data_IF_162173641632
#
_entry.id   IF_162173641632
#
_cell.length_a   1.000
_cell.length_b   1.000
_cell.length_c   1.000
_cell.angle_alpha   90.00
_cell.angle_beta   90.00
_cell.angle_gamma   90.00
#
_symmetry.space_group_name_H-M   'P 1'
#
loop_
_entity.id
_entity.type
_entity.pdbx_description
1 polymer ?
#
# COMPACT_ATOMS: atom_id res chain seq x y z
N UNK A 1 17.11 -30.49 -0.64
CA UNK A 1 17.48 -30.29 0.44
C UNK A 1 16.87 -28.70 0.87
N UNK A 2 15.71 -28.95 2.06
CA UNK A 2 15.59 -27.69 2.83
C UNK A 2 16.48 -26.94 3.46
N UNK A 3 16.60 -25.71 3.25
CA UNK A 3 17.50 -24.84 3.94
C UNK A 3 17.39 -24.80 5.29
N UNK A 4 18.60 -24.57 6.44
CA UNK A 4 18.40 -24.74 7.57
C UNK A 4 17.49 -23.61 7.83
N UNK A 5 17.07 -23.05 8.85
CA UNK A 5 16.11 -22.41 9.20
C UNK A 5 17.11 -20.65 9.57
N UNK A 6 18.25 -20.94 10.09
CA UNK A 6 19.41 -20.17 10.14
C UNK A 6 19.46 -19.50 8.47
N UNK A 7 19.85 -20.36 7.74
CA UNK A 7 20.01 -20.18 6.27
C UNK A 7 19.01 -19.50 5.35
N UNK A 8 17.55 -19.46 5.69
CA UNK A 8 16.54 -19.03 5.26
C UNK A 8 16.50 -17.22 5.85
N UNK A 9 16.76 -17.76 7.32
CA UNK A 9 16.70 -16.21 7.70
C UNK A 9 17.81 -15.54 7.02
N UNK A 10 19.33 -15.66 7.16
CA UNK A 10 20.35 -15.21 6.30
C UNK A 10 19.60 -14.94 5.00
N UNK A 11 19.34 -15.40 4.26
CA UNK A 11 18.26 -15.37 2.47
C UNK A 11 17.49 -13.58 2.87
N UNK A 12 16.72 -14.45 3.43
CA UNK A 12 15.69 -13.25 3.91
C UNK A 12 16.10 -11.81 3.84
N UNK A 13 17.32 -12.05 4.73
CA UNK A 13 17.65 -10.82 5.60
C UNK A 13 18.80 -10.22 4.02
N UNK A 14 19.21 -11.05 3.44
CA UNK A 14 20.14 -10.70 2.19
C UNK A 14 19.00 -10.39 1.09
N UNK A 15 17.84 -10.28 0.98
CA UNK A 15 16.88 -9.82 -0.02
C UNK A 15 16.85 -8.39 -0.20
N UNK A 16 16.88 -8.10 -1.42
CA UNK A 16 16.80 -6.33 -1.91
C UNK A 16 15.69 -5.77 -1.44
N UNK A 17 14.45 -6.55 -1.46
CA UNK A 17 13.56 -6.02 -0.97
C UNK A 17 13.38 -5.69 0.76
N UNK A 18 13.98 -6.27 1.44
CA UNK A 18 14.02 -6.48 2.58
C UNK A 18 15.03 -5.67 3.01
N UNK A 19 16.40 -5.55 2.18
CA UNK A 19 17.24 -4.47 2.13
C UNK A 19 16.85 -3.05 2.53
N UNK A 20 15.80 -2.52 1.58
CA UNK A 20 15.72 -1.47 1.67
C UNK A 20 14.76 -0.88 2.56
N UNK A 21 13.82 -1.82 2.84
CA UNK A 21 12.98 -1.27 3.99
C UNK A 21 14.03 -1.16 5.59
N UNK A 22 15.31 -1.59 5.64
CA UNK A 22 15.91 -0.82 6.74
C UNK A 22 16.43 0.78 6.76
N UNK A 23 16.41 0.99 5.70
CA UNK A 23 16.23 2.55 5.93
C UNK A 23 15.19 3.46 6.92
N UNK A 24 14.20 2.89 6.66
CA UNK A 24 12.94 3.51 7.41
C UNK A 24 13.55 3.40 8.81
N UNK A 25 14.35 2.52 9.10
CA UNK A 25 14.86 2.43 10.75
C UNK A 25 15.73 3.40 10.66
N UNK A 26 16.33 4.23 10.29
CA UNK A 26 16.91 5.41 10.55
C UNK A 26 16.36 6.80 10.75
N UNK A 27 15.30 6.75 9.58
CA UNK A 27 14.11 7.71 9.83
C UNK A 27 13.29 7.57 10.86
N UNK A 28 13.28 6.46 11.26
CA UNK A 28 12.26 6.53 12.53
C UNK A 28 12.86 6.69 13.65
N UNK A 29 14.52 6.60 13.73
CA UNK A 29 15.07 6.83 15.11
C UNK A 29 15.09 8.32 15.19
N UNK A 30 15.39 8.91 13.76
CA UNK A 30 15.77 10.53 13.80
C UNK A 30 14.39 11.50 14.07
N UNK A 31 13.15 10.55 14.06
CA UNK A 31 11.91 11.22 14.11
C UNK A 31 11.52 10.77 15.30
N UNK A 32 12.37 10.03 16.30
CA UNK A 32 11.68 9.28 17.26
C UNK A 32 11.36 10.29 18.74
N UNK A 33 12.18 11.55 18.80
CA UNK A 33 12.33 12.19 19.64
C UNK A 33 11.34 13.57 19.67
N UNK A 34 11.15 13.70 18.09
CA UNK A 34 10.28 14.93 17.82
C UNK A 34 8.63 14.98 18.21
N UNK A 35 7.99 13.82 18.23
CA UNK A 35 6.63 13.62 18.40
C UNK A 35 7.12 11.49 19.10
N UNK A 36 6.18 11.62 20.40
CA UNK A 36 5.94 10.08 21.08
C UNK A 36 4.44 9.72 19.86
N UNK A 37 4.91 8.88 19.19
CA UNK A 37 3.89 7.94 18.70
C UNK A 37 3.67 6.58 19.05
N UNK A 38 2.28 6.75 19.58
CA UNK A 38 1.53 5.28 20.26
C UNK A 38 1.46 4.20 19.57
N UNK A 39 2.11 4.20 18.41
CA UNK A 39 2.49 3.16 17.41
C UNK A 39 4.15 3.11 17.04
N UNK A 40 4.69 1.74 16.84
CA UNK A 40 5.45 1.80 16.21
C UNK A 40 6.05 2.05 14.68
N UNK A 41 7.11 2.68 14.34
CA UNK A 41 7.11 3.32 12.88
C UNK A 41 7.30 1.20 12.02
N UNK A 42 6.82 1.30 10.64
CA UNK A 42 7.34 0.11 10.36
C UNK A 42 5.95 -0.73 9.50
N UNK A 43 4.82 0.04 10.61
CA UNK A 43 3.52 -1.25 10.34
C UNK A 43 2.96 -0.73 8.41
N UNK A 44 2.23 -0.73 8.21
CA UNK A 44 1.78 -0.58 6.42
C UNK A 44 0.95 0.71 7.00
N UNK A 45 0.33 1.66 8.11
CA UNK A 45 -0.23 2.73 8.30
C UNK A 45 -0.15 3.20 9.69
N UNK A 46 0.60 4.63 9.84
CA UNK A 46 0.20 5.38 11.16
C UNK A 46 -1.15 5.35 12.08
N UNK A 47 -1.12 5.15 13.18
CA UNK A 47 -2.53 5.30 13.73
C UNK A 47 -2.32 6.48 15.06
N UNK A 48 -3.60 6.87 14.14
CA UNK A 48 -3.81 8.03 15.19
C UNK A 48 -4.65 7.98 16.13
N UNK A 49 -4.75 8.01 17.14
CA UNK A 49 -6.36 8.04 18.04
C UNK A 49 -7.19 8.86 17.69
N UNK A 50 -8.41 8.25 17.45
CA UNK A 50 -9.73 9.40 17.19
C UNK A 50 -11.03 8.64 18.10
N UNK A 51 -10.91 8.91 19.31
CA UNK A 51 -12.22 8.89 20.09
C UNK A 51 -11.72 6.89 20.53
N UNK A 52 -13.24 6.21 20.17
CA UNK A 52 -12.91 4.91 20.42
C UNK A 52 -12.08 3.93 19.76
N UNK A 53 -11.26 4.31 18.40
CA UNK A 53 -10.93 4.11 17.33
C UNK A 53 -9.44 4.70 16.84
N UNK A 54 -8.97 4.25 15.92
CA UNK A 54 -8.21 4.77 15.03
C UNK A 54 -8.05 5.63 13.65
N UNK A 55 -7.58 6.74 13.18
CA UNK A 55 -7.35 7.17 12.19
C UNK A 55 -6.02 6.46 11.24
N UNK A 56 -5.90 6.06 10.49
CA UNK A 56 -5.46 5.19 9.69
C UNK A 56 -4.80 6.39 8.35
N UNK A 57 -3.17 6.68 8.53
CA UNK A 57 -2.59 6.81 7.52
C UNK A 57 -1.61 6.39 6.77
N UNK A 58 -1.59 6.39 5.99
CA UNK A 58 -0.43 6.10 4.64
C UNK A 58 -0.07 6.85 3.64
N UNK A 59 1.33 7.02 2.98
CA UNK A 59 1.53 7.24 2.03
C UNK A 59 2.45 6.85 1.22
N UNK A 60 2.90 6.26 -0.57
CA UNK A 60 3.60 5.81 -1.25
C UNK A 60 4.19 6.65 -2.11
N UNK A 61 5.25 6.79 -1.97
CA UNK A 61 6.28 7.40 -3.51
C UNK A 61 6.47 6.55 -3.98
N UNK A 62 6.15 6.69 -5.43
CA UNK A 62 6.53 6.14 -6.86
C UNK A 62 8.03 6.67 -7.57
N UNK A 63 8.23 5.43 -8.11
CA UNK A 63 9.71 5.07 -8.30
C UNK A 63 9.62 5.93 -9.94
N UNK A 64 10.41 7.16 -10.02
CA UNK A 64 9.68 8.23 -10.85
C UNK A 64 10.50 7.48 -12.52
N UNK A 65 11.16 6.34 -12.73
CA UNK A 65 11.06 5.95 -14.35
C UNK A 65 10.11 5.28 -14.37
N UNK A 66 9.13 4.40 -12.71
CA UNK A 66 7.86 3.99 -13.57
C UNK A 66 6.39 4.78 -14.04
N UNK A 67 6.73 5.65 -13.02
CA UNK A 67 6.03 6.95 -13.71
C UNK A 67 6.14 7.62 -15.23
N UNK A 68 7.39 7.54 -15.80
CA UNK A 68 7.33 8.11 -16.64
C UNK A 68 6.85 7.00 -17.27
N UNK A 69 7.12 5.90 -17.31
CA UNK A 69 7.30 4.73 -18.72
C UNK A 69 5.56 4.23 -18.67
N UNK A 70 4.92 4.17 -18.01
CA UNK A 70 3.71 4.03 -17.72
C UNK A 70 2.61 4.82 -16.52
N UNK A 71 2.38 5.74 -16.70
CA UNK A 71 1.91 7.01 -16.31
C UNK A 71 0.91 6.98 -15.89
N UNK A 72 -0.70 5.93 -16.92
CA UNK A 72 -1.80 5.32 -16.48
C UNK A 72 -1.64 4.60 -15.06
N UNK A 73 -0.73 4.05 -15.58
CA UNK A 73 -0.68 2.42 -14.35
C UNK A 73 -0.08 2.77 -13.26
N UNK A 74 0.85 4.16 -13.14
CA UNK A 74 1.52 4.38 -12.66
C UNK A 74 -0.10 5.33 -11.37
N UNK A 75 -0.55 5.87 -12.04
CA UNK A 75 -1.29 6.57 -11.24
C UNK A 75 -2.18 5.21 -10.81
N UNK A 76 -2.93 4.13 -11.58
CA UNK A 76 -3.61 3.29 -11.38
C UNK A 76 -3.04 3.01 -9.66
N UNK A 77 -1.91 2.64 -9.92
CA UNK A 77 -1.48 2.01 -8.58
C UNK A 77 -0.99 2.92 -7.31
N UNK A 78 -0.69 3.99 -7.72
CA UNK A 78 -1.22 5.14 -6.43
C UNK A 78 -2.17 5.06 -5.58
N UNK A 79 -3.56 5.31 -6.09
CA UNK A 79 -4.36 4.64 -5.32
C UNK A 79 -4.32 3.56 -4.83
N UNK A 80 -4.26 2.13 -5.69
CA UNK A 80 -4.64 0.78 -4.94
C UNK A 80 -3.66 0.25 -4.25
N UNK A 81 -2.45 0.93 -4.14
CA UNK A 81 -1.57 0.45 -2.87
C UNK A 81 -1.61 0.92 -1.97
N UNK A 82 -2.21 1.95 -1.80
CA UNK A 82 -2.34 3.03 -0.38
C UNK A 82 -3.94 2.68 0.44
N UNK A 83 -4.55 1.84 -0.49
CA UNK A 83 -5.99 1.30 -0.15
C UNK A 83 -5.68 -0.10 0.66
N UNK A 84 -4.95 -0.81 -0.46
CA UNK A 84 -4.14 -2.09 0.27
C UNK A 84 -3.71 -1.76 1.74
N UNK A 85 -2.78 -1.11 1.96
CA UNK A 85 -2.15 -0.59 3.29
C UNK A 85 -3.21 -0.60 4.50
N UNK A 86 -4.23 0.51 4.35
CA UNK A 86 -5.70 0.68 4.78
C UNK A 86 -6.15 -0.56 5.02
N UNK A 87 -6.09 -1.70 4.50
CA UNK A 87 -6.93 -2.84 4.16
C UNK A 87 -6.14 -4.11 5.07
N UNK A 88 -5.03 -3.87 4.74
CA UNK A 88 -3.97 -4.61 5.66
C UNK A 88 -4.15 -4.25 7.06
N UNK A 89 -4.14 -3.62 7.67
CA UNK A 89 -4.78 -2.58 8.91
C UNK A 89 -5.78 -2.68 9.47
N UNK A 90 -6.52 -3.80 8.71
CA UNK A 90 -7.97 -3.93 8.94
C UNK A 90 -8.91 -2.66 8.55
N UNK A 91 -8.56 -1.59 8.26
CA UNK A 91 -9.29 -0.45 7.88
C UNK A 91 -10.35 0.02 6.80
N UNK A 92 -11.08 0.32 6.92
CA UNK A 92 -11.78 1.47 5.95
C UNK A 92 -11.01 2.39 4.91
N UNK A 93 -10.63 2.58 4.14
CA UNK A 93 -10.50 4.02 3.52
C UNK A 93 -11.56 5.33 3.28
N UNK A 94 -11.47 6.36 3.76
CA UNK A 94 -11.65 7.23 3.78
C UNK A 94 -11.78 8.07 2.24
N UNK A 95 -10.65 8.86 2.43
CA UNK A 95 -10.19 9.57 1.06
C UNK A 95 -8.45 9.71 0.80
N UNK A 96 -8.45 10.21 -0.31
CA UNK A 96 -7.11 10.17 -1.23
C UNK A 96 -6.81 11.56 -1.10
N UNK A 97 -5.26 11.85 -1.33
CA UNK A 97 -5.09 13.16 -1.75
C UNK A 97 -3.68 12.84 -2.70
N UNK A 98 -2.89 13.68 -3.26
CA UNK A 98 -1.80 13.08 -4.15
C UNK A 98 -0.85 14.36 -4.22
N UNK A 99 0.29 14.10 -4.42
CA UNK A 99 1.42 15.21 -4.95
C UNK A 99 1.94 14.68 -6.23
N UNK A 100 2.06 15.66 -7.05
CA UNK A 100 1.99 14.87 -8.54
C UNK A 100 3.16 16.51 -8.74
N UNK A 101 4.18 15.69 -9.91
CA UNK A 101 5.00 16.73 -10.24
C UNK A 101 5.19 16.11 -11.84
N UNK A 102 5.32 16.76 -12.96
CA UNK A 102 5.73 16.30 -14.32
C UNK A 102 6.04 17.58 -15.39
N UNK A 103 6.66 17.38 -16.28
CA UNK A 103 7.15 17.97 -17.21
C UNK A 103 6.56 18.74 -18.07
N UNK A 104 5.15 17.63 -18.45
CA UNK A 104 3.96 18.17 -19.51
C UNK A 104 2.72 17.88 -19.09
N UNK A 105 1.70 18.53 -19.32
CA UNK A 105 -0.07 18.04 -18.85
C UNK A 105 -0.70 16.97 -19.80
N UNK A 106 -0.11 16.71 -21.00
CA UNK A 106 -0.46 15.16 -21.69
C UNK A 106 -0.07 14.17 -20.84
N UNK A 107 1.34 13.99 -20.44
CA UNK A 107 1.92 12.94 -19.41
C UNK A 107 1.14 12.71 -17.90
N UNK A 108 1.08 13.93 -17.22
CA UNK A 108 0.02 14.21 -15.74
C UNK A 108 -1.67 13.76 -16.00
N UNK A 109 -1.57 14.36 -17.20
CA UNK A 109 -3.27 13.66 -17.86
C UNK A 109 -3.20 11.97 -17.40
N UNK A 110 -2.36 11.62 -18.34
CA UNK A 110 -2.67 10.17 -18.06
C UNK A 110 -2.77 9.19 -16.64
N UNK A 111 -1.62 10.07 -15.98
CA UNK A 111 -1.20 9.48 -14.50
C UNK A 111 -3.28 9.97 -13.91
N UNK A 112 -3.44 10.79 -14.00
CA UNK A 112 -4.53 11.28 -13.59
C UNK A 112 -5.72 10.72 -13.37
N UNK A 113 -5.51 10.44 -15.32
CA UNK A 113 -6.84 9.29 -15.77
C UNK A 113 -6.86 7.86 -14.79
N UNK A 114 -5.38 7.64 -14.63
CA UNK A 114 -5.28 6.12 -13.73
C UNK A 114 -5.99 6.27 -12.52
N UNK A 115 -5.46 7.35 -11.52
CA UNK A 115 -6.26 7.88 -10.12
C UNK A 115 -7.85 7.77 -10.49
N UNK A 116 -8.28 8.74 -11.43
CA UNK A 116 -9.34 8.69 -11.27
C UNK A 116 -10.11 7.30 -11.66
N UNK A 117 -9.52 6.04 -12.64
CA UNK A 117 -9.69 4.89 -12.76
C UNK A 117 -9.85 4.16 -11.22
N UNK A 118 -9.28 4.39 -11.00
CA UNK A 118 -9.03 3.86 -9.48
C UNK A 118 -9.90 4.09 -8.71
N UNK A 119 -9.77 5.49 -8.23
CA UNK A 119 -10.94 5.60 -7.05
C UNK A 119 -12.38 5.55 -7.67
N UNK A 120 -13.10 5.45 -8.81
CA UNK A 120 -14.27 5.02 -9.16
C UNK A 120 -14.47 3.44 -8.90
N UNK A 121 -13.52 2.76 -9.20
CA UNK A 121 -13.24 1.25 -9.05
C UNK A 121 -12.88 0.63 -7.94
N UNK A 122 -12.56 1.57 -6.75
CA UNK A 122 -12.84 1.39 -5.30
C UNK A 122 -13.57 1.87 -4.67
N UNK A 123 -14.25 3.20 -5.06
CA UNK A 123 -15.26 3.79 -4.78
C UNK A 123 -14.47 4.72 -3.15
N UNK A 124 -13.34 5.08 -3.35
CA UNK A 124 -12.70 5.82 -2.84
C UNK A 124 -12.29 7.64 -3.48
N UNK A 125 -13.03 8.11 -2.65
CA UNK A 125 -12.54 9.87 -3.34
C UNK A 125 -11.46 10.56 -3.18
N UNK A 126 -10.58 11.29 -4.63
CA UNK A 126 -9.53 11.96 -4.58
C UNK A 126 -10.25 13.30 -3.95
N UNK A 127 -9.89 13.43 -2.99
CA UNK A 127 -10.29 15.20 -2.54
C UNK A 127 -9.26 16.39 -1.89
N UNK A 128 -8.34 16.01 -2.84
CA UNK A 128 -7.18 17.36 -3.08
C UNK A 128 -5.80 17.08 -3.33
N UNK A 129 -5.13 17.41 -3.22
CA UNK A 129 -3.70 17.03 -3.75
C UNK A 129 -2.73 18.15 -3.92
N UNK A 130 -1.59 18.20 -4.35
CA UNK A 130 -0.37 19.27 -4.94
C UNK A 130 -0.34 19.14 -6.63
N UNK A 131 -0.12 19.78 -6.98
CA UNK A 131 0.06 19.92 -8.60
C UNK A 131 1.24 20.67 -9.44
N UNK A 132 2.40 20.29 -9.62
CA UNK A 132 3.41 21.03 -10.50
C UNK A 132 3.92 20.68 -11.74
N UNK A 133 3.60 21.39 -12.91
CA UNK A 133 3.64 20.69 -14.35
C UNK A 133 5.21 21.33 -14.96
N UNK A 134 5.50 22.25 -13.83
CA UNK A 134 7.03 22.91 -14.87
C UNK A 134 8.00 21.77 -13.96
N UNK A 135 7.94 20.61 -13.36
CA UNK A 135 9.17 20.18 -13.38
C UNK A 135 10.43 19.34 -14.20
N UNK A 136 11.57 18.91 -13.64
CA UNK A 136 12.32 18.55 -14.40
C UNK A 136 12.21 17.20 -14.76
N UNK A 137 10.89 16.25 -14.15
CA UNK A 137 10.84 15.08 -14.17
C UNK A 137 9.30 14.45 -13.68
N UNK A 138 8.67 13.63 -13.79
CA UNK A 138 7.70 13.07 -13.40
C UNK A 138 8.02 12.46 -11.88
N UNK A 139 7.08 12.39 -11.01
CA UNK A 139 6.67 12.02 -9.68
C UNK A 139 5.57 11.99 -9.21
N UNK A 140 4.84 11.11 -8.60
CA UNK A 140 3.60 10.78 -7.72
C UNK A 140 4.34 10.57 -6.40
N UNK A 141 3.63 10.86 -5.41
CA UNK A 141 3.48 10.44 -4.25
C UNK A 141 1.42 10.27 -3.55
N UNK A 142 1.29 9.70 -3.23
CA UNK A 142 -0.56 9.48 -3.00
C UNK A 142 -0.09 9.36 -1.64
N UNK A 143 -1.54 9.82 -1.18
CA UNK A 143 -1.58 9.88 0.27
C UNK A 143 -3.14 9.32 0.85
N UNK A 144 -3.36 8.08 1.63
CA UNK A 144 -4.72 7.71 2.17
C UNK A 144 -4.86 7.66 3.78
N UNK A 145 -5.87 8.60 3.58
CA UNK A 145 -7.20 8.42 5.41
C UNK A 145 -8.21 7.44 4.94
N UNK A 146 -7.58 6.58 6.37
CA UNK A 146 -8.60 5.93 6.82
C UNK A 146 -8.91 5.50 8.33
N UNK A 147 -10.02 4.47 8.33
CA UNK A 147 -10.46 4.68 9.95
C UNK A 147 -10.81 2.92 10.23
N UNK A 148 -10.29 2.51 11.57
CA UNK A 148 -10.77 1.09 12.01
C UNK A 148 -10.92 1.22 13.44
N UNK A 149 -11.65 0.92 13.90
CA UNK A 149 -12.19 0.32 15.68
C UNK A 149 -10.71 -0.40 16.32
N UNK A 150 -10.09 -1.57 15.47
CA UNK A 150 -9.45 -2.30 15.79
C UNK A 150 -8.14 -2.81 15.00
N UNK A 151 -7.12 -2.22 14.73
CA UNK A 151 -6.19 -2.13 13.93
C UNK A 151 -5.26 -3.45 14.14
N UNK A 152 -4.76 -3.91 13.07
CA UNK A 152 -4.58 -5.57 12.49
C UNK A 152 -2.97 -4.90 12.66
N UNK A 153 -2.18 -5.07 13.16
CA UNK A 153 -0.28 -5.05 13.39
C UNK A 153 0.19 -6.44 12.86
N UNK A 154 1.04 -6.09 11.85
CA UNK A 154 1.82 -7.16 11.76
C UNK A 154 2.36 -7.91 12.78
N UNK A 155 3.39 -6.79 13.57
CA UNK A 155 3.67 -7.04 14.88
C UNK A 155 3.27 -7.99 15.68
N UNK A 156 1.80 -7.68 15.67
CA UNK A 156 0.74 -9.04 16.63
C UNK A 156 0.75 -10.36 16.33
N UNK A 157 1.88 -10.56 15.59
CA UNK A 157 1.74 -12.19 15.30
C UNK A 157 2.30 -13.12 16.14
N UNK A 158 2.03 -14.38 16.46
CA UNK A 158 2.34 -15.48 17.53
C UNK A 158 2.83 -16.56 16.93
N UNK A 159 3.40 -16.95 17.79
CA UNK A 159 3.76 -18.50 17.88
C UNK A 159 2.46 -19.21 17.77
N UNK A 160 2.15 -20.67 16.74
CA UNK A 160 0.92 -21.17 16.88
C UNK A 160 -0.27 -20.76 15.80
N UNK A 161 -0.35 -19.43 15.53
CA UNK A 161 -1.32 -19.13 14.95
C UNK A 161 -0.90 -19.61 13.42
N UNK A 162 -1.84 -19.74 12.52
CA UNK A 162 -2.00 -20.14 10.69
C UNK A 162 -1.69 -19.24 9.86
N UNK A 163 -0.71 -19.42 9.52
CA UNK A 163 -0.60 -18.54 8.10
C UNK A 163 -1.47 -19.17 7.12
N UNK A 164 -2.06 -17.91 6.86
CA UNK A 164 -2.85 -18.10 5.50
C UNK A 164 -2.35 -17.61 4.00
N UNK A 165 -2.68 -17.87 2.82
CA UNK A 165 -2.39 -16.87 1.76
C UNK A 165 -3.35 -16.98 1.03
N UNK A 166 -3.80 -15.84 0.55
CA UNK A 166 -4.62 -15.62 -1.00
C UNK A 166 -4.16 -15.35 -1.81
N UNK A 167 -4.02 -15.76 -3.29
CA UNK A 167 -3.85 -15.47 -4.35
C UNK A 167 -4.73 -15.48 -5.12
N UNK A 168 -4.62 -14.51 -5.97
CA UNK A 168 -5.23 -14.41 -7.37
C UNK A 168 -4.31 -14.89 -8.35
N UNK A 169 -4.38 -15.77 -9.41
CA UNK A 169 -3.46 -16.25 -10.48
C UNK A 169 -3.77 -15.87 -11.36
N UNK A 170 -5.20 -15.27 -11.64
CA UNK A 170 -5.63 -15.03 -13.05
C UNK A 170 -4.85 -13.65 -13.41
N UNK A 171 -4.30 -13.04 -12.58
CA UNK A 171 -2.99 -11.76 -13.33
C UNK A 171 -2.46 -12.04 -14.03
N UNK A 172 -1.96 -11.44 -14.93
CA UNK A 172 -0.91 -11.22 -15.81
C UNK A 172 0.14 -10.06 -15.63
N UNK A 173 1.25 -10.69 -15.86
CA UNK A 173 2.75 -9.99 -15.74
C UNK A 173 2.99 -8.58 -16.52
N UNK A 174 2.88 -7.59 -15.92
CA UNK A 174 2.99 -6.37 -16.52
C UNK A 174 4.18 -6.52 -17.70
N UNK A 175 4.23 -5.91 -19.19
CA UNK A 175 5.37 -6.68 -19.82
C UNK A 175 7.04 -6.06 -19.76
N UNK A 176 6.72 -4.98 -19.16
CA UNK A 176 7.90 -4.02 -19.07
C UNK A 176 8.04 -4.50 -17.56
N UNK A 177 9.60 -5.33 -17.15
CA UNK A 177 9.76 -5.16 -16.19
C UNK A 177 10.11 -4.08 -14.76
N UNK A 178 9.22 -3.18 -14.86
CA UNK A 178 9.84 -1.99 -14.02
C UNK A 178 9.04 -2.01 -12.79
N UNK A 179 8.61 -2.85 -11.73
CA UNK A 179 8.37 -2.89 -10.71
C UNK A 179 7.89 -4.53 -9.93
N UNK A 180 7.87 -5.17 -11.76
CA UNK A 180 7.02 -6.99 -11.11
C UNK A 180 6.01 -7.07 -10.62
N UNK A 181 4.95 -5.72 -11.05
CA UNK A 181 3.59 -5.62 -10.84
C UNK A 181 2.73 -6.19 -11.90
N UNK A 182 1.54 -7.43 -11.33
CA UNK A 182 0.89 -7.55 -12.42
C UNK A 182 -0.21 -6.54 -12.41
N UNK A 183 -0.28 -6.11 -13.41
CA UNK A 183 -1.75 -5.48 -14.28
C UNK A 183 -2.55 -6.56 -14.06
N UNK A 184 -4.00 -5.99 -13.33
CA UNK A 184 -4.94 -6.77 -13.52
C UNK A 184 -5.45 -7.28 -15.02
N UNK A 185 -5.52 -8.21 -15.75
CA UNK A 185 -6.21 -8.63 -17.12
C UNK A 185 -7.70 -7.87 -17.37
N UNK A 186 -8.32 -7.79 -16.35
CA UNK A 186 -9.34 -6.95 -15.98
C UNK A 186 -9.84 -6.47 -14.68
N UNK A 187 -9.95 -5.47 -14.40
CA UNK A 187 -11.14 -5.58 -13.05
C UNK A 187 -11.99 -6.51 -13.12
N UNK A 188 -12.07 -7.60 -12.27
CA UNK A 188 -13.12 -8.34 -12.04
C UNK A 188 -14.33 -6.93 -11.66
N UNK A 189 -15.67 -6.96 -12.40
CA UNK A 189 -17.08 -6.57 -12.09
C UNK A 189 -16.73 -7.08 -10.06
N UNK A 190 -16.71 -7.67 -9.76
CA UNK A 190 -17.01 -8.08 -7.97
C UNK A 190 -15.86 -7.63 -7.36
N UNK A 191 -14.40 -7.06 -7.98
CA UNK A 191 -14.10 -6.23 -7.35
C UNK A 191 -14.29 -4.71 -7.19
N UNK A 192 -14.76 -3.87 -8.25
CA UNK A 192 -15.52 -2.97 -8.09
C UNK A 192 -15.95 -2.20 -6.96
N UNK A 193 -15.70 -1.96 -5.91
CA UNK A 193 -16.05 -1.41 -4.67
C UNK A 193 -15.42 -2.05 -3.24
N UNK A 194 -14.85 -1.53 -2.36
CA UNK A 194 -14.67 -1.94 -1.07
C UNK A 194 -15.47 -2.72 -0.46
N UNK A 195 -16.88 -2.49 -1.42
CA UNK A 195 -18.04 -3.25 -0.37
C UNK A 195 -18.19 -4.63 -0.21
N UNK A 196 -17.37 -5.25 -1.60
CA UNK A 196 -17.44 -6.93 -1.75
C UNK A 196 -16.26 -7.98 -1.01
N UNK A 197 -15.00 -7.75 -1.08
CA UNK A 197 -13.70 -8.18 -0.48
C UNK A 197 -13.79 -7.43 0.92
N UNK A 198 -14.33 -6.40 1.17
CA UNK A 198 -14.01 -6.11 2.85
C UNK A 198 -15.44 -6.12 3.40
N UNK A 199 -16.96 -7.08 2.31
CA UNK A 199 -18.37 -7.21 3.44
C UNK A 199 -18.12 -8.25 3.67
N UNK A 200 -16.98 -9.07 3.25
CA UNK A 200 -16.91 -10.66 3.88
C UNK A 200 -16.71 -10.26 5.20
N UNK A 201 -16.29 -9.21 5.39
CA UNK A 201 -15.41 -9.19 7.11
C UNK A 201 -16.64 -9.65 8.48
N UNK A 202 -16.77 -9.96 8.98
CA UNK A 202 -17.80 -10.25 10.05
C UNK A 202 -18.13 -8.70 10.65
N UNK A 203 -19.49 -8.83 10.87
CA UNK A 203 -19.92 -7.25 11.44
C UNK A 203 -19.50 -6.86 12.44
N UNK A 204 -19.70 -5.96 13.15
CA UNK A 204 -19.41 -5.25 14.45
C UNK A 204 -19.52 -6.18 15.62
N UNK A 205 -18.54 -6.60 15.87
CA UNK A 205 -18.50 -7.73 17.48
C UNK A 205 -18.40 -8.55 17.48
N UNK A 206 -18.01 -9.34 15.74
CA UNK A 206 -17.70 -10.67 16.55
C UNK A 206 -15.88 -10.58 16.37
N UNK A 207 -15.42 -11.41 16.87
CA UNK A 207 -13.96 -12.04 17.43
C UNK A 207 -13.28 -12.18 16.16
N UNK A 208 -12.55 -10.92 15.58
CA UNK A 208 -12.53 -11.53 14.00
C UNK A 208 -11.17 -12.12 14.49
N UNK A 209 -11.03 -13.81 13.62
CA UNK A 209 -9.58 -13.94 13.57
C UNK A 209 -8.32 -12.94 13.13
N UNK A 210 -7.35 -13.06 14.10
CA UNK A 210 -6.23 -12.02 13.84
C UNK A 210 -5.76 -12.08 13.09
N UNK A 211 -5.64 -11.95 11.89
CA UNK A 211 -5.15 -11.65 10.54
C UNK A 211 -3.54 -11.27 10.50
N UNK A 212 -2.74 -11.78 9.73
CA UNK A 212 -1.32 -11.21 9.64
C UNK A 212 -1.45 -11.28 8.24
N UNK A 213 -1.39 -9.81 7.53
CA UNK A 213 -1.11 -9.20 6.39
C UNK A 213 -0.03 -9.16 5.88
N UNK A 214 0.87 -10.62 5.54
CA UNK A 214 2.32 -10.42 4.95
C UNK A 214 2.45 -9.20 3.73
N UNK A 215 2.62 -8.41 3.50
CA UNK A 215 3.65 -7.61 2.82
C UNK A 215 3.99 -8.66 2.31
N UNK A 216 3.67 -8.98 0.67
CA UNK A 216 4.52 -9.43 -0.16
C UNK A 216 6.36 -8.30 -0.35
N UNK A 217 6.97 -9.28 0.06
CA UNK A 217 8.21 -8.74 -0.03
C UNK A 217 8.24 -9.27 -1.38
N UNK A 218 8.26 -7.96 -2.51
CA UNK A 218 8.53 -8.13 -3.84
C UNK A 218 9.72 -8.84 -4.11
N UNK A 219 9.18 -9.90 -4.91
CA UNK A 219 10.55 -10.60 -5.42
C UNK A 219 11.02 -9.19 -6.66
N UNK A 220 11.66 -8.24 -5.86
CA UNK A 220 12.85 -7.28 -7.30
C UNK A 220 14.24 -8.37 -7.48
N UNK A 221 14.19 -8.17 -8.62
CA UNK A 221 15.26 -8.45 -9.34
C UNK A 221 15.71 -7.03 -9.17
#
# INVERSE_FOLDING_TARGET
MNPSLPALIARLHAFSGIAHKRDIQQVARELRDAWPNPSPNGDDCALIPDGSGYKLLAIEGFINRFVAEDPWFAGWCGVMVNLSDIAAMGGRPLAVVNALWDEAQPHAAQILQGMAAASRAYQVPIVGGHTNLRSDRSQLAVAVLGETASPLSSSAAQAGQTLMVAINLQGRWHPREITGTRRPARIPPNCAGPSRCCRSWPPRGASAPRRISARRGWPGR
#
